data_IF_868544460414
#
_entry.id   IF_868544460414
#
_cell.length_a   1.000
_cell.length_b   1.000
_cell.length_c   1.000
_cell.angle_alpha   90.00
_cell.angle_beta   90.00
_cell.angle_gamma   90.00
#
_symmetry.space_group_name_H-M   'P 1'
#
loop_
_entity.id
_entity.type
_entity.pdbx_description
1 polymer ?
#
# COMPACT_ATOMS: atom_id res chain seq x y z
N UNK A 1 35.31 -36.93 2.84
CA UNK A 1 34.29 -35.94 3.87
C UNK A 1 35.03 -34.67 4.10
N UNK A 2 34.20 -33.79 3.26
CA UNK A 2 34.67 -32.39 2.86
C UNK A 2 34.14 -31.51 3.92
N UNK A 3 34.86 -30.44 4.66
CA UNK A 3 34.17 -29.75 5.46
C UNK A 3 32.52 -29.24 5.56
N UNK A 4 31.92 -29.18 6.52
CA UNK A 4 30.33 -28.99 6.79
C UNK A 4 30.76 -27.45 6.45
N UNK A 5 29.72 -26.36 5.94
CA UNK A 5 29.59 -25.17 4.99
C UNK A 5 29.42 -24.76 6.77
N UNK A 6 29.92 -23.13 7.00
CA UNK A 6 30.20 -22.57 8.03
C UNK A 6 28.95 -21.84 8.30
N UNK A 7 28.61 -21.99 9.35
CA UNK A 7 27.32 -21.16 10.20
C UNK A 7 27.89 -19.31 10.11
N UNK A 8 26.67 -19.04 9.55
CA UNK A 8 26.26 -17.89 9.38
C UNK A 8 26.94 -16.55 10.95
N UNK A 9 28.01 -15.90 10.92
CA UNK A 9 28.01 -15.11 12.01
C UNK A 9 26.63 -13.99 12.12
N UNK A 10 25.75 -14.43 12.71
CA UNK A 10 24.79 -13.62 13.17
C UNK A 10 25.21 -13.28 14.82
N UNK A 11 24.97 -11.98 14.67
CA UNK A 11 25.82 -11.17 16.09
C UNK A 11 24.97 -11.82 17.17
N UNK A 12 25.50 -12.18 18.62
CA UNK A 12 24.82 -13.33 19.72
C UNK A 12 24.09 -11.65 19.81
N UNK A 13 22.80 -12.14 20.54
CA UNK A 13 22.05 -11.64 21.27
C UNK A 13 23.07 -11.06 22.48
N UNK A 14 23.03 -9.71 22.75
CA UNK A 14 23.81 -9.01 23.78
C UNK A 14 22.49 -9.51 25.43
N UNK A 15 23.41 -10.01 26.12
CA UNK A 15 22.50 -10.42 27.42
C UNK A 15 22.45 -9.15 28.26
N UNK A 16 22.31 -7.75 27.42
CA UNK A 16 22.43 -6.61 28.51
C UNK A 16 21.41 -6.14 28.71
N UNK A 17 20.03 -6.48 29.67
CA UNK A 17 18.93 -5.34 29.79
C UNK A 17 18.84 -4.29 29.62
N UNK A 18 18.34 -3.78 27.91
CA UNK A 18 18.10 -2.30 27.33
C UNK A 18 17.54 -1.39 28.52
N UNK A 19 18.41 -0.46 28.50
CA UNK A 19 18.49 0.72 29.54
C UNK A 19 17.11 1.67 28.51
N UNK A 20 17.16 2.63 29.75
CA UNK A 20 16.26 3.85 29.33
C UNK A 20 16.66 4.58 28.04
N UNK A 21 18.30 5.01 28.41
CA UNK A 21 18.51 5.36 27.02
C UNK A 21 18.73 4.74 25.70
N UNK A 22 19.15 3.38 26.00
CA UNK A 22 19.05 2.41 24.73
C UNK A 22 17.66 2.20 23.97
N UNK A 23 16.57 2.59 24.69
CA UNK A 23 15.32 2.36 24.21
C UNK A 23 15.56 3.77 22.84
N UNK A 24 15.70 4.76 23.38
CA UNK A 24 16.06 6.14 22.68
C UNK A 24 16.87 6.48 21.50
N UNK A 25 17.63 5.25 21.92
CA UNK A 25 19.19 5.75 20.42
C UNK A 25 18.13 4.78 19.78
N UNK A 26 17.54 2.99 19.89
CA UNK A 26 17.47 2.71 19.03
C UNK A 26 16.14 2.52 18.58
N UNK A 27 15.15 4.05 18.65
CA UNK A 27 13.80 4.55 18.30
C UNK A 27 14.67 5.65 17.36
N UNK A 28 15.47 6.20 17.94
CA UNK A 28 15.90 7.33 16.95
C UNK A 28 16.60 6.61 15.45
N UNK A 29 17.38 5.58 15.76
CA UNK A 29 18.23 5.05 14.82
C UNK A 29 16.89 4.32 13.50
N UNK A 30 16.03 3.74 14.28
CA UNK A 30 15.15 3.40 13.54
C UNK A 30 14.39 4.29 12.67
N UNK A 31 14.00 5.29 13.33
CA UNK A 31 13.23 6.65 12.99
C UNK A 31 13.97 7.12 11.58
N UNK A 32 14.88 7.44 12.14
CA UNK A 32 16.51 7.72 10.97
C UNK A 32 16.58 7.06 9.71
N UNK A 33 16.51 5.81 9.69
CA UNK A 33 16.91 4.68 8.62
C UNK A 33 15.64 4.99 7.47
N UNK A 34 14.45 4.66 7.92
CA UNK A 34 13.34 4.70 7.41
C UNK A 34 12.86 6.26 6.67
N UNK A 35 13.34 7.35 7.08
CA UNK A 35 12.75 8.44 7.30
C UNK A 35 14.16 9.04 5.81
N UNK A 36 15.98 8.56 5.82
CA UNK A 36 16.39 8.18 4.58
C UNK A 36 15.80 7.52 3.68
N UNK A 37 15.41 6.00 4.20
CA UNK A 37 14.98 5.38 2.92
C UNK A 37 13.62 6.01 1.96
N UNK A 38 12.75 6.82 3.05
CA UNK A 38 11.73 7.51 1.72
C UNK A 38 12.12 8.55 1.40
N UNK A 39 13.47 9.38 1.95
CA UNK A 39 13.99 10.21 1.21
C UNK A 39 14.30 9.85 -0.06
N UNK A 40 14.98 8.62 -0.12
CA UNK A 40 15.58 7.80 -1.60
C UNK A 40 14.57 7.77 -2.30
N UNK A 41 13.65 7.35 -2.25
CA UNK A 41 12.57 7.10 -2.75
C UNK A 41 11.95 7.96 -4.12
N UNK A 42 12.34 9.00 -3.57
CA UNK A 42 11.92 10.48 -5.05
C UNK A 42 12.61 10.52 -6.05
N UNK A 43 13.90 9.70 -6.01
CA UNK A 43 15.12 9.81 -7.03
C UNK A 43 14.70 8.55 -7.78
N UNK A 44 13.66 7.43 -7.45
CA UNK A 44 13.14 6.43 -8.32
C UNK A 44 12.01 6.77 -9.21
N UNK A 45 11.90 7.68 -8.83
CA UNK A 45 10.00 8.00 -9.61
C UNK A 45 10.71 8.39 -11.23
N UNK A 46 10.25 7.57 -11.90
CA UNK A 46 10.79 7.51 -13.49
C UNK A 46 9.64 7.35 -14.14
N UNK A 47 9.12 6.55 -15.39
CA UNK A 47 8.37 6.50 -15.87
C UNK A 47 7.52 5.63 -15.92
N UNK A 48 7.98 4.36 -14.90
CA UNK A 48 7.10 3.43 -14.30
C UNK A 48 5.89 4.04 -13.67
N UNK A 49 6.21 4.99 -12.41
CA UNK A 49 5.48 5.87 -12.00
C UNK A 49 4.32 6.56 -12.81
N UNK A 50 4.67 7.21 -13.98
CA UNK A 50 4.10 7.77 -14.74
C UNK A 50 2.92 7.08 -15.53
N UNK A 51 3.54 5.43 -16.22
CA UNK A 51 2.95 4.61 -17.03
C UNK A 51 1.59 3.79 -15.74
N UNK A 52 2.14 3.90 -14.38
CA UNK A 52 1.35 3.38 -13.35
C UNK A 52 -0.21 4.26 -13.12
N UNK A 53 0.32 5.54 -12.83
CA UNK A 53 -0.66 6.49 -13.05
C UNK A 53 -1.78 7.10 -14.19
N UNK A 54 -1.24 6.47 -15.19
CA UNK A 54 -1.94 6.99 -16.38
C UNK A 54 -2.69 5.50 -16.84
N UNK A 55 -2.37 4.20 -16.34
CA UNK A 55 -3.30 3.10 -16.61
C UNK A 55 -4.54 3.13 -15.69
N UNK A 56 -4.05 3.54 -14.19
CA UNK A 56 -4.77 3.84 -13.17
C UNK A 56 -5.61 5.00 -12.95
N UNK A 57 -5.58 5.76 -14.06
CA UNK A 57 -6.47 7.19 -14.55
C UNK A 57 -7.43 6.70 -16.03
N UNK A 58 -7.10 5.77 -16.30
CA UNK A 58 -7.54 4.78 -17.67
C UNK A 58 -8.68 3.76 -17.05
N UNK A 59 -8.54 3.22 -16.16
CA UNK A 59 -9.48 2.28 -15.23
C UNK A 59 -11.01 2.75 -14.97
N UNK A 60 -11.66 2.09 -15.75
CA UNK A 60 -13.13 2.17 -16.19
C UNK A 60 -13.49 1.13 -15.02
N UNK A 61 -12.87 0.16 -14.39
CA UNK A 61 -13.08 -0.53 -13.06
C UNK A 61 -12.69 0.15 -11.82
N UNK A 62 -12.07 -0.81 -11.50
CA UNK A 62 -11.54 -0.50 -9.66
C UNK A 62 -9.67 -1.19 -9.70
N UNK A 63 -9.19 -0.36 -8.67
CA UNK A 63 -7.61 -0.94 -8.41
C UNK A 63 -7.78 -2.04 -7.54
N UNK A 64 -7.18 -3.11 -8.03
CA UNK A 64 -7.55 -3.50 -6.97
C UNK A 64 -6.55 -4.28 -6.18
N UNK A 65 -5.97 -3.57 -4.74
CA UNK A 65 -4.48 -3.87 -4.39
C UNK A 65 -4.34 -5.75 -3.66
N UNK A 66 -3.38 -6.19 -3.58
CA UNK A 66 -3.29 -7.70 -3.28
C UNK A 66 -1.66 -7.73 -2.52
N UNK A 67 -0.93 -8.60 -1.94
CA UNK A 67 -0.14 -9.13 -1.15
C UNK A 67 -0.16 -9.55 0.02
N UNK A 68 0.53 -10.40 0.68
CA UNK A 68 0.88 -11.54 1.53
C UNK A 68 1.25 -10.56 2.91
N UNK A 69 1.07 -10.94 3.95
CA UNK A 69 1.74 -10.32 5.08
C UNK A 69 1.57 -9.06 5.08
N UNK A 70 2.80 -8.50 5.50
CA UNK A 70 3.10 -7.22 6.24
C UNK A 70 2.66 -5.82 4.53
N UNK A 71 3.26 -6.98 3.46
CA UNK A 71 2.88 -6.28 2.46
C UNK A 71 1.03 -6.28 2.19
N UNK A 72 0.15 -7.23 2.63
CA UNK A 72 -0.69 -6.89 2.40
C UNK A 72 -1.68 -6.43 3.01
N UNK A 73 -1.22 -5.86 4.74
CA UNK A 73 -1.84 -5.19 5.43
C UNK A 73 -1.20 -2.85 4.92
N UNK A 74 -0.32 -3.17 4.37
CA UNK A 74 -0.06 -2.05 3.42
C UNK A 74 -0.77 -1.67 2.20
N UNK A 75 -0.85 -2.96 1.54
CA UNK A 75 -1.85 -2.97 0.37
C UNK A 75 -3.34 -2.67 0.88
N UNK A 76 -3.74 -3.39 1.83
CA UNK A 76 -5.15 -2.66 2.47
C UNK A 76 -5.45 -1.26 2.70
N UNK A 77 -4.87 -0.77 3.49
CA UNK A 77 -4.38 0.74 3.81
C UNK A 77 -4.13 1.89 2.38
N UNK A 78 -3.39 1.09 1.34
CA UNK A 78 -2.78 2.02 -0.08
C UNK A 78 -4.56 1.68 -0.88
N UNK A 79 -5.42 0.64 -0.78
CA UNK A 79 -6.30 0.58 -1.17
C UNK A 79 -7.50 1.52 -0.65
N UNK A 80 -7.79 1.44 1.26
CA UNK A 80 -8.41 2.44 1.77
C UNK A 80 -8.01 3.99 1.34
N UNK A 81 -6.87 4.38 1.05
CA UNK A 81 -6.00 5.72 0.90
C UNK A 81 -6.65 5.77 -0.89
N UNK A 82 -6.65 5.41 -1.86
CA UNK A 82 -6.95 5.53 -3.16
C UNK A 82 -8.57 5.55 -3.29
N UNK A 83 -9.40 4.76 -2.75
CA UNK A 83 -10.99 4.81 -2.22
C UNK A 83 -11.57 6.26 -1.50
N UNK A 84 -10.58 6.76 -0.62
CA UNK A 84 -11.33 7.54 -0.15
C UNK A 84 -10.74 9.04 -1.00
N UNK A 85 -9.75 8.78 -1.92
CA UNK A 85 -8.66 10.26 -2.82
C UNK A 85 -9.72 9.78 -4.11
N UNK A 86 -10.70 9.37 -4.08
CA UNK A 86 -11.26 9.20 -5.72
C UNK A 86 -11.13 8.53 -6.52
N UNK A 87 -10.35 7.50 -6.28
CA UNK A 87 -10.18 6.14 -7.01
C UNK A 87 -10.96 4.99 -6.43
N UNK A 88 -11.72 4.36 -6.90
CA UNK A 88 -12.69 3.10 -6.52
C UNK A 88 -11.38 2.44 -6.23
N UNK A 89 -10.95 1.63 -4.62
CA UNK A 89 -10.13 0.63 -4.77
C UNK A 89 -10.91 0.03 -3.59
N UNK A 90 -10.06 -1.84 -3.47
CA UNK A 90 -10.25 -2.33 -2.60
C UNK A 90 -9.43 -3.54 -2.52
N UNK A 91 -9.00 -4.22 -1.31
CA UNK A 91 -8.06 -5.58 -1.55
C UNK A 91 -8.49 -6.59 -1.39
N UNK A 92 -7.51 -7.40 -2.26
CA UNK A 92 -7.82 -8.75 -2.08
C UNK A 92 -6.61 -9.89 -1.81
N UNK A 93 -7.12 -10.70 -0.63
CA UNK A 93 -6.08 -11.13 -0.20
C UNK A 93 -5.41 -12.63 -1.10
N UNK A 94 -4.38 -12.62 -1.47
CA UNK A 94 -3.70 -14.06 -2.44
C UNK A 94 -4.52 -15.11 -2.11
N UNK A 95 -4.31 -15.57 -0.28
CA UNK A 95 -4.50 -16.81 -0.34
C UNK A 95 -6.41 -16.95 -0.65
N UNK A 96 -7.06 -16.17 -0.41
CA UNK A 96 -8.34 -16.00 -0.81
C UNK A 96 -8.68 -15.89 -2.14
N UNK A 97 -7.85 -15.29 -3.07
CA UNK A 97 -8.10 -14.81 -4.79
C UNK A 97 -7.89 -16.64 -4.80
N UNK A 98 -7.42 -17.48 -4.13
CA UNK A 98 -7.03 -18.92 -5.06
C UNK A 98 -8.31 -19.50 -5.10
N UNK A 99 -9.23 -18.85 -3.90
CA UNK A 99 -10.59 -20.02 -3.12
C UNK A 99 -11.63 -19.16 -3.88
N UNK A 100 -11.50 -18.23 -4.55
CA UNK A 100 -12.82 -17.45 -5.10
C UNK A 100 -12.78 -16.15 -5.36
N UNK A 101 -12.37 -15.61 -4.33
CA UNK A 101 -12.40 -14.31 -4.46
C UNK A 101 -11.59 -13.67 -5.95
N UNK A 102 -10.95 -14.37 -6.68
CA UNK A 102 -10.71 -13.89 -8.14
C UNK A 102 -11.93 -13.29 -8.44
N UNK A 103 -12.96 -14.20 -8.54
CA UNK A 103 -14.25 -14.01 -9.26
C UNK A 103 -15.02 -11.73 -8.57
N UNK A 104 -14.43 -11.44 -8.10
CA UNK A 104 -14.50 -9.82 -7.56
C UNK A 104 -13.56 -9.09 -8.34
N UNK A 105 -12.26 -9.74 -9.26
CA UNK A 105 -11.56 -8.99 -10.09
C UNK A 105 -12.02 -8.95 -12.01
N UNK A 106 -12.74 -8.07 -12.75
CA UNK A 106 -13.07 -7.78 -13.66
C UNK A 106 -11.95 -7.19 -14.90
N UNK A 107 -12.82 -7.70 -16.21
CA UNK A 107 -11.37 -7.18 -17.09
C UNK A 107 -11.63 -5.71 -17.41
N UNK A 108 -12.37 -5.14 -16.77
CA UNK A 108 -12.19 -3.65 -16.45
C UNK A 108 -11.33 -3.18 -15.50
N UNK A 109 -10.72 -3.85 -14.72
CA UNK A 109 -9.87 -3.57 -13.09
C UNK A 109 -8.67 -3.29 -13.40
N UNK A 110 -7.77 -2.80 -12.88
CA UNK A 110 -6.40 -2.50 -12.88
C UNK A 110 -5.59 -3.27 -11.59
N UNK A 111 -4.53 -3.88 -11.62
CA UNK A 111 -4.13 -4.67 -10.39
C UNK A 111 -2.86 -4.42 -10.28
N UNK A 112 -2.84 -3.98 -8.47
CA UNK A 112 -1.52 -3.70 -7.82
C UNK A 112 -1.22 -4.56 -6.85
N UNK A 113 0.22 -5.11 -7.10
CA UNK A 113 0.70 -6.74 -6.69
C UNK A 113 2.03 -6.17 -5.62
N UNK A 114 1.75 -6.39 -4.85
CA UNK A 114 2.94 -5.65 -3.46
C UNK A 114 3.46 -7.23 -3.05
N UNK A 115 4.90 -6.94 -3.50
CA UNK A 115 6.01 -8.39 -2.53
C UNK A 115 7.05 -7.31 -2.66
N UNK A 116 7.84 -7.89 -1.57
CA UNK A 116 9.44 -6.87 -1.57
C UNK A 116 10.05 -8.18 -2.60
N UNK A 117 10.05 -9.01 -2.35
CA UNK A 117 10.82 -10.42 -2.77
C UNK A 117 10.34 -10.28 -4.72
N UNK A 118 9.39 -9.44 -4.53
CA UNK A 118 8.74 -10.41 -5.86
C UNK A 118 8.60 -11.69 -6.35
N UNK A 119 8.62 -12.92 -5.62
CA UNK A 119 8.91 -13.84 -5.76
C UNK A 119 7.72 -14.90 -4.54
N UNK A 120 6.96 -13.94 -4.01
CA UNK A 120 6.33 -14.35 -2.78
C UNK A 120 4.91 -16.08 -3.38
N UNK A 121 4.77 -17.01 -3.19
CA UNK A 121 4.33 -17.94 -3.74
C UNK A 121 2.98 -17.83 -4.14
N UNK A 122 2.60 -17.18 -3.22
CA UNK A 122 1.14 -16.95 -2.90
C UNK A 122 0.56 -16.04 -4.23
N UNK A 123 1.59 -15.33 -3.97
CA UNK A 123 1.23 -13.87 -5.24
C UNK A 123 1.84 -14.42 -6.50
N UNK A 124 2.75 -15.62 -6.93
CA UNK A 124 2.94 -15.89 -7.66
C UNK A 124 1.71 -16.75 -8.69
N UNK A 125 1.02 -17.33 -7.51
CA UNK A 125 0.28 -18.52 -8.14
C UNK A 125 -0.94 -17.68 -8.36
N UNK A 126 -1.07 -16.22 -8.54
CA UNK A 126 -2.22 -15.84 -8.82
C UNK A 126 -1.91 -14.88 -10.21
N UNK A 127 -0.47 -14.99 -10.81
CA UNK A 127 -0.52 -14.16 -11.85
C UNK A 127 -1.02 -14.62 -13.11
N UNK A 128 -0.95 -16.05 -13.17
CA UNK A 128 -1.67 -16.56 -14.36
C UNK A 128 -3.06 -16.13 -14.98
N UNK A 129 -3.77 -16.28 -14.01
CA UNK A 129 -5.16 -15.88 -13.59
C UNK A 129 -5.19 -14.45 -14.25
N UNK A 130 -4.44 -13.31 -13.57
CA UNK A 130 -4.27 -11.89 -14.23
C UNK A 130 -4.03 -11.79 -15.37
N UNK A 131 -2.98 -12.70 -15.70
CA UNK A 131 -2.78 -12.40 -17.00
C UNK A 131 -3.82 -12.86 -17.89
N UNK A 132 -4.39 -13.77 -17.77
CA UNK A 132 -5.51 -15.06 -18.39
C UNK A 132 -6.85 -13.62 -18.68
N UNK A 133 -7.21 -12.56 -17.19
CA UNK A 133 -8.44 -12.08 -17.65
C UNK A 133 -7.65 -10.59 -18.29
N UNK A 134 -6.82 -10.60 -18.48
CA UNK A 134 -5.74 -9.56 -19.80
C UNK A 134 -5.94 -8.51 -19.32
N UNK A 135 -5.78 -8.07 -17.79
CA UNK A 135 -6.02 -6.81 -17.57
C UNK A 135 -4.77 -6.09 -16.59
N UNK A 136 -4.47 -4.84 -17.15
CA UNK A 136 -2.88 -4.03 -16.40
C UNK A 136 -2.56 -4.76 -15.33
N UNK A 137 -1.48 -5.15 -14.85
CA UNK A 137 -0.55 -4.99 -13.31
C UNK A 137 0.48 -4.22 -13.23
N UNK A 138 0.36 -3.51 -12.31
CA UNK A 138 1.34 -2.69 -12.13
C UNK A 138 2.27 -3.35 -10.47
N UNK A 139 3.44 -3.64 -10.20
CA UNK A 139 4.02 -4.34 -9.52
C UNK A 139 4.46 -3.01 -8.29
N UNK A 140 5.05 -3.36 -7.40
CA UNK A 140 5.86 -2.84 -6.34
C UNK A 140 6.53 -3.80 -5.88
N UNK A 141 7.69 -3.88 -5.97
CA UNK A 141 8.79 -4.71 -5.45
C UNK A 141 10.35 -4.17 -4.94
N UNK A 142 11.15 -4.33 -4.18
CA UNK A 142 12.34 -4.75 -3.75
C UNK A 142 13.26 -4.99 -4.72
N UNK A 143 12.31 -5.84 -5.59
CA UNK A 143 13.44 -6.53 -6.74
C UNK A 143 13.08 -6.33 -8.26
N UNK A 144 13.65 -5.33 -9.35
CA UNK A 144 13.37 -5.20 -10.40
C UNK A 144 13.58 -6.70 -11.52
N UNK A 145 14.43 -7.55 -11.10
CA UNK A 145 14.62 -8.49 -11.79
C UNK A 145 13.37 -10.00 -11.31
N UNK A 146 12.59 -9.80 -10.60
CA UNK A 146 12.03 -10.43 -9.94
C UNK A 146 10.99 -11.10 -10.77
N UNK A 147 10.00 -12.41 -11.08
CA UNK A 147 9.17 -12.96 -11.51
C UNK A 147 8.07 -11.95 -11.53
N UNK A 148 7.57 -11.22 -10.29
CA UNK A 148 6.58 -10.03 -10.37
C UNK A 148 6.66 -9.03 -11.29
N UNK A 149 8.00 -8.20 -11.31
CA UNK A 149 8.43 -7.21 -11.93
C UNK A 149 8.58 -7.48 -13.46
N UNK A 150 8.84 -8.41 -13.96
CA UNK A 150 8.90 -8.87 -15.22
C UNK A 150 7.95 -8.78 -15.71
N UNK A 151 6.72 -9.41 -15.14
CA UNK A 151 5.50 -9.70 -15.63
C UNK A 151 4.39 -8.71 -15.46
N UNK A 152 4.81 -7.32 -14.77
CA UNK A 152 3.93 -6.41 -14.83
C UNK A 152 4.58 -4.95 -16.06
N UNK A 153 3.29 -4.43 -16.13
CA UNK A 153 3.22 -3.42 -17.10
C UNK A 153 4.47 -2.04 -16.66
N UNK A 154 4.08 -2.00 -15.31
CA UNK A 154 5.02 -1.02 -14.67
C UNK A 154 5.51 -1.70 -13.48
N UNK A 155 6.81 -1.57 -13.16
CA UNK A 155 6.95 -1.85 -11.38
C UNK A 155 7.64 -0.77 -11.26
N UNK A 156 7.01 -0.23 -9.73
CA UNK A 156 7.51 0.94 -8.57
C UNK A 156 8.26 0.24 -7.99
N UNK A 157 9.78 0.57 -7.70
CA UNK A 157 10.68 0.23 -7.50
C UNK A 157 10.54 0.73 -6.16
N UNK A 158 10.52 -0.20 -4.70
CA UNK A 158 10.44 0.07 -3.33
C UNK A 158 11.56 -0.59 -2.55
N UNK A 159 12.39 -0.65 -3.20
CA UNK A 159 13.69 -1.45 -2.48
C UNK A 159 14.46 -0.84 -1.23
N UNK A 160 14.70 -1.26 -0.32
CA UNK A 160 15.65 -0.56 0.59
C UNK A 160 17.01 -1.36 0.72
N UNK A 161 17.66 -0.43 1.59
CA UNK A 161 19.64 -1.11 1.45
C UNK A 161 19.54 -1.85 2.66
N UNK A 162 18.63 -1.68 3.56
CA UNK A 162 18.43 -2.66 4.75
C UNK A 162 16.97 -2.35 5.74
N UNK A 163 16.30 -3.06 6.68
CA UNK A 163 15.66 -3.17 7.35
C UNK A 163 16.07 -2.55 9.02
N UNK A 164 15.31 -1.34 9.51
CA UNK A 164 16.02 -1.31 10.92
C UNK A 164 15.47 -2.53 11.75
N UNK A 165 15.12 -3.61 11.49
CA UNK A 165 15.22 -4.24 12.52
C UNK A 165 16.74 -4.92 12.25
N UNK A 166 17.37 -4.81 13.87
CA UNK A 166 18.79 -5.59 13.85
C UNK A 166 19.23 -6.78 12.95
N UNK A 167 18.56 -7.67 13.01
CA UNK A 167 18.60 -8.98 12.54
C UNK A 167 18.50 -8.84 11.38
N UNK A 168 17.72 -7.82 10.24
CA UNK A 168 17.60 -7.89 8.79
C UNK A 168 16.17 -8.50 8.31
N UNK A 169 15.43 -9.12 9.66
CA UNK A 169 14.21 -10.05 9.46
C UNK A 169 12.93 -9.59 9.04
N UNK A 170 12.79 -8.43 10.15
CA UNK A 170 11.34 -8.07 10.22
C UNK A 170 10.87 -6.58 9.30
N UNK A 171 10.39 -6.87 8.20
CA UNK A 171 9.96 -5.93 7.44
C UNK A 171 9.17 -4.78 8.23
N UNK A 172 10.19 -3.55 8.25
CA UNK A 172 9.80 -2.22 8.83
C UNK A 172 10.14 -0.96 8.00
N UNK A 173 11.77 -0.88 7.14
CA UNK A 173 12.13 0.17 6.53
C UNK A 173 10.99 -0.11 5.30
N UNK A 174 11.34 -1.31 4.61
CA UNK A 174 10.56 -1.37 3.09
C UNK A 174 9.11 -1.75 3.23
N UNK A 175 8.38 -2.15 4.70
CA UNK A 175 6.65 -1.38 4.53
C UNK A 175 6.26 -0.03 4.48
N UNK A 176 7.53 0.75 5.37
CA UNK A 176 6.97 2.15 5.17
C UNK A 176 7.80 3.13 4.32
N UNK A 177 8.71 2.85 3.09
CA UNK A 177 8.97 3.05 1.87
C UNK A 177 7.92 2.53 0.81
N UNK A 178 7.06 1.28 0.97
CA UNK A 178 5.63 0.65 0.20
C UNK A 178 4.57 1.56 0.31
N UNK A 179 4.78 1.96 1.32
CA UNK A 179 3.00 2.84 2.47
C UNK A 179 3.31 4.32 1.51
N UNK A 180 4.61 4.79 1.63
CA UNK A 180 4.90 6.22 1.15
C UNK A 180 4.40 6.33 -0.43
N UNK A 181 5.24 5.26 -1.31
CA UNK A 181 4.70 4.95 -2.71
C UNK A 181 3.12 4.96 -3.16
N UNK A 182 2.59 4.04 -2.38
CA UNK A 182 1.12 3.78 -2.51
C UNK A 182 0.41 5.36 -2.44
N UNK A 183 1.03 6.17 -1.36
CA UNK A 183 0.63 7.90 -0.77
C UNK A 183 0.36 8.45 -1.89
N UNK A 184 2.20 8.54 -2.75
CA UNK A 184 2.42 9.06 -3.88
C UNK A 184 1.50 8.96 -5.12
N UNK A 185 1.13 7.46 -5.13
CA UNK A 185 -0.16 7.07 -6.08
C UNK A 185 -1.39 8.13 -5.89
N UNK A 186 -1.77 7.51 -5.21
CA UNK A 186 -3.37 7.82 -4.39
C UNK A 186 -3.27 9.39 -4.65
N UNK A 187 -2.00 10.41 -4.01
CA UNK A 187 -2.36 11.88 -4.67
C UNK A 187 -2.07 12.11 -5.48
N UNK A 188 -0.88 11.61 -6.31
CA UNK A 188 -1.17 11.75 -8.17
C UNK A 188 -2.41 11.60 -8.46
N UNK A 189 -3.14 10.98 -8.54
CA UNK A 189 -4.31 10.53 -9.17
C UNK A 189 -5.38 11.79 -8.65
N UNK A 190 -5.53 11.69 -7.44
CA UNK A 190 -6.44 12.71 -6.49
C UNK A 190 -5.77 13.88 -7.41
N UNK A 191 -5.21 14.78 -7.54
CA UNK A 191 -4.57 15.68 -8.27
C UNK A 191 -4.83 15.85 -9.65
N UNK A 192 -4.87 14.69 -10.40
CA UNK A 192 -5.49 14.43 -11.50
C UNK A 192 -6.68 14.80 -12.28
N UNK A 193 -7.39 13.74 -10.95
CA UNK A 193 -8.90 13.81 -11.20
C UNK A 193 -9.52 15.14 -10.45
N UNK A 194 -9.09 15.97 -9.96
CA UNK A 194 -9.31 17.38 -9.86
C UNK A 194 -10.60 17.35 -8.20
N UNK A 195 -9.92 16.06 -7.42
CA UNK A 195 -10.49 16.05 -6.35
C UNK A 195 -10.84 16.97 -5.42
N UNK A 196 -11.82 17.34 -5.22
CA UNK A 196 -12.79 18.45 -4.19
C UNK A 196 -12.54 18.08 -2.53
N UNK A 197 -12.73 19.20 -1.96
CA UNK A 197 -13.00 18.92 -0.28
C UNK A 197 -14.01 18.30 -0.30
N UNK A 198 -15.79 18.60 -1.13
CA UNK A 198 -16.72 18.48 -0.79
C UNK A 198 -16.57 16.59 -1.60
N UNK A 199 -16.11 16.32 -2.35
CA UNK A 199 -15.92 14.73 -2.78
C UNK A 199 -15.30 14.11 -1.91
N UNK A 200 -14.17 14.64 -0.98
CA UNK A 200 -14.00 13.85 0.24
C UNK A 200 -15.23 14.07 1.27
N UNK A 201 -16.10 15.00 1.47
CA UNK A 201 -16.92 15.24 2.59
C UNK A 201 -17.74 13.99 2.33
N UNK A 202 -17.92 13.61 1.03
CA UNK A 202 -19.18 12.45 0.61
C UNK A 202 -18.37 11.18 0.61
N UNK A 203 -17.34 11.08 0.74
CA UNK A 203 -16.30 9.70 1.07
C UNK A 203 -16.45 9.58 2.89
N UNK A 204 -16.46 10.81 3.32
CA UNK A 204 -16.46 10.23 5.06
C UNK A 204 -17.55 11.33 5.41
N UNK A 205 -18.79 11.04 5.41
CA UNK A 205 -19.95 11.54 5.75
C UNK A 205 -20.08 11.33 7.55
N UNK A 206 -19.65 10.83 7.88
CA UNK A 206 -19.51 10.80 9.90
C UNK A 206 -18.27 11.65 10.17
N UNK A 207 -17.09 12.07 9.49
CA UNK A 207 -16.23 13.04 9.71
C UNK A 207 -16.93 14.08 9.99
N UNK A 208 -15.57 15.00 10.97
CA UNK A 208 -16.18 16.68 11.02
C UNK A 208 -16.35 17.35 10.18
N UNK A 209 -15.79 16.64 8.73
CA UNK A 209 -15.99 17.91 7.40
C UNK A 209 -16.73 17.12 6.99
N UNK A 210 -17.04 16.00 6.61
CA UNK A 210 -18.73 15.95 6.01
C UNK A 210 -19.82 16.06 6.94
N UNK A 211 -19.56 16.12 8.02
CA UNK A 211 -20.83 16.42 8.77
C UNK A 211 -21.21 18.04 8.72
N UNK A 212 -19.93 19.24 8.58
CA UNK A 212 -19.78 20.38 8.36
C UNK A 212 -20.74 20.57 6.90
N UNK A 213 -20.39 20.15 5.82
CA UNK A 213 -20.07 20.08 4.04
C UNK A 213 -21.93 19.35 3.99
N UNK A 214 -22.21 18.23 4.35
CA UNK A 214 -22.97 17.62 4.24
C UNK A 214 -24.51 17.24 4.56
N UNK A 215 -24.53 18.18 5.95
CA UNK A 215 -25.63 18.27 6.84
C UNK A 215 -26.44 19.44 6.35
N UNK A 216 -28.04 19.57 6.33
CA UNK A 216 -28.34 20.47 6.07
C UNK A 216 -29.29 20.50 7.28
N UNK A 217 -29.34 22.57 7.35
CA UNK A 217 -30.43 22.62 8.52
C UNK A 217 -31.49 21.58 8.66
N UNK A 218 -32.41 21.47 8.07
CA UNK A 218 -33.54 20.84 7.53
C UNK A 218 -33.23 19.40 8.01
N UNK A 219 -32.16 19.01 8.00
CA UNK A 219 -31.69 17.46 8.28
C UNK A 219 -31.62 17.30 9.71
N UNK A 220 -31.24 18.65 10.76
CA UNK A 220 -30.84 18.51 12.44
C UNK A 220 -32.24 19.19 12.61
N UNK A 221 -32.93 20.28 12.14
CA UNK A 221 -34.14 20.93 13.11
C UNK A 221 -35.24 20.01 13.21
N UNK A 222 -35.67 20.72 14.23
CA UNK A 222 -36.82 19.86 14.61
C UNK A 222 -38.31 20.31 13.85
N UNK A 223 -38.92 19.77 13.29
CA UNK A 223 -40.45 20.10 12.56
C UNK A 223 -41.85 19.43 13.40
N UNK A 224 -42.10 20.32 13.30
CA UNK A 224 -43.75 20.12 13.32
C UNK A 224 -44.27 20.49 14.76
N UNK A 225 -44.65 19.35 15.79
CA UNK A 225 -44.47 18.74 16.96
C UNK A 225 -43.52 18.87 17.76
N UNK A 226 -42.57 18.90 17.71
CA UNK A 226 -41.14 18.75 17.83
C UNK A 226 -40.69 20.25 18.49
N UNK A 227 -41.38 21.16 17.48
CA UNK A 227 -41.06 22.84 17.53
C UNK A 227 -41.77 23.00 18.95
N UNK A 228 -40.95 23.72 19.89
CA UNK A 228 -41.60 24.31 21.13
C UNK A 228 -42.54 25.30 20.62
N UNK A 229 -43.77 25.81 21.41
CA UNK A 229 -44.28 26.54 20.72
C UNK A 229 -45.00 27.37 22.36
N UNK A 230 -44.72 28.54 22.45
CA UNK A 230 -44.89 29.62 23.38
C UNK A 230 -46.62 30.08 23.10
#
# INVERSE_FOLDING_TARGET
KGPSPTQSNLPEPSDRPMTATNFITSAQRTIKMEADAVAELQHRLDQSFVTACETMLACEGRVIVTGMGKSGHIGNKIAATLASTGTPSFFVHPGEASHGDLGMITKNDVVIVISNSGSTAEVITILPLIKRLGIPMISMTGDPESVLSTAALANLDVSVASEACPLNLAPTTSTTVTLAMGDALAIALLESRGFTAEDFAFSHPGGALGRKLLLRVTDIMHKDVEVPRV
#
